data_IF_807346214954
#
_entry.id   IF_807346214954
#
_cell.length_a   1.000
_cell.length_b   1.000
_cell.length_c   1.000
_cell.angle_alpha   90.00
_cell.angle_beta   90.00
_cell.angle_gamma   90.00
#
_symmetry.space_group_name_H-M   'P 1'
#
loop_
_entity.id
_entity.type
_entity.pdbx_description
1 polymer ?
#
# COMPACT_ATOMS: atom_id res chain seq x y z
N UNK A 1 22.39 32.95 38.88
CA UNK A 1 21.10 33.39 38.31
C UNK A 1 21.51 32.61 36.69
N UNK A 2 22.10 32.31 35.90
CA UNK A 2 22.00 31.44 34.54
C UNK A 2 21.38 30.18 34.67
N UNK A 3 21.61 29.62 35.42
CA UNK A 3 21.14 27.87 36.10
C UNK A 3 19.59 28.05 36.06
N UNK A 4 19.01 28.75 36.52
CA UNK A 4 17.50 28.80 36.49
C UNK A 4 16.78 29.02 35.21
N UNK A 5 17.36 30.08 34.52
CA UNK A 5 16.94 30.28 33.16
C UNK A 5 16.63 29.18 31.75
N UNK A 6 17.99 28.38 32.37
CA UNK A 6 18.43 27.57 31.35
C UNK A 6 17.38 25.90 32.04
N UNK A 7 17.36 25.90 32.98
CA UNK A 7 16.04 25.00 33.33
C UNK A 7 14.56 24.99 32.85
N UNK A 8 14.28 26.64 33.13
CA UNK A 8 12.89 26.34 32.29
C UNK A 8 12.61 26.92 31.01
N UNK A 9 13.65 27.00 30.35
CA UNK A 9 13.48 27.13 28.80
C UNK A 9 13.67 25.46 28.50
N UNK A 10 14.13 24.88 29.17
CA UNK A 10 14.05 23.40 29.07
C UNK A 10 12.71 22.62 29.53
N UNK A 11 12.37 23.01 30.22
CA UNK A 11 10.79 22.19 30.66
C UNK A 11 9.99 22.86 29.82
N UNK A 12 9.86 23.98 29.49
CA UNK A 12 9.38 25.05 27.73
C UNK A 12 9.27 24.00 26.71
N UNK A 13 10.51 23.74 27.11
CA UNK A 13 10.45 22.68 25.45
C UNK A 13 10.00 21.26 25.54
N UNK A 14 9.82 20.81 26.86
CA UNK A 14 9.78 19.45 26.80
C UNK A 14 8.40 19.31 26.68
N UNK A 15 7.71 20.35 27.14
CA UNK A 15 5.92 20.71 27.60
C UNK A 15 5.18 21.06 25.64
N UNK A 16 5.85 21.74 25.45
CA UNK A 16 5.73 22.07 24.20
C UNK A 16 5.81 20.76 22.78
N UNK A 17 7.01 19.93 23.32
CA UNK A 17 7.24 19.05 22.29
C UNK A 17 5.77 17.92 22.90
N UNK A 18 5.26 17.93 24.10
CA UNK A 18 4.40 16.79 24.57
C UNK A 18 3.26 17.01 24.11
N UNK A 19 3.30 18.42 24.19
CA UNK A 19 1.80 19.18 23.78
C UNK A 19 1.70 19.45 21.70
N UNK A 20 2.57 19.03 21.16
CA UNK A 20 2.69 18.72 19.95
C UNK A 20 2.78 17.54 19.45
N UNK A 21 3.31 16.00 20.28
CA UNK A 21 3.01 14.81 20.08
C UNK A 21 1.39 14.93 20.44
N UNK A 22 0.99 15.15 21.50
CA UNK A 22 -0.43 14.83 22.03
C UNK A 22 -1.18 15.27 21.35
N UNK A 23 -1.49 16.73 19.97
CA UNK A 23 -2.03 16.82 19.37
C UNK A 23 -2.17 16.13 17.82
N UNK A 24 -0.72 16.08 17.60
CA UNK A 24 -0.24 15.00 16.53
C UNK A 24 -0.96 13.40 16.72
N UNK A 25 -1.06 13.15 17.84
CA UNK A 25 -1.97 11.88 18.35
C UNK A 25 -3.18 11.58 17.63
N UNK A 26 -3.97 12.99 17.98
CA UNK A 26 -5.54 12.80 17.80
C UNK A 26 -5.50 12.85 16.67
N UNK A 27 -4.74 13.35 15.68
CA UNK A 27 -5.23 13.57 14.55
C UNK A 27 -4.95 12.49 13.55
N UNK A 28 -3.70 11.89 14.11
CA UNK A 28 -3.51 10.34 13.27
C UNK A 28 -4.82 9.03 14.16
N UNK A 29 -5.08 9.42 15.56
CA UNK A 29 -6.28 8.30 15.44
C UNK A 29 -8.08 8.64 14.75
N UNK A 30 -8.33 9.88 14.53
CA UNK A 30 -9.16 10.14 13.93
C UNK A 30 -9.19 9.53 12.54
N UNK A 31 -7.66 9.67 12.20
CA UNK A 31 -7.51 9.49 10.14
C UNK A 31 -7.61 8.12 10.20
N UNK A 32 -6.80 7.48 11.32
CA UNK A 32 -7.18 5.71 11.41
C UNK A 32 -9.11 5.18 11.04
N UNK A 33 -9.49 5.94 12.20
CA UNK A 33 -11.11 5.30 12.37
C UNK A 33 -11.66 5.67 11.34
N UNK A 34 -11.51 6.86 10.44
CA UNK A 34 -12.19 6.84 8.84
C UNK A 34 -11.30 6.18 8.10
N UNK A 35 -10.31 5.99 7.78
CA UNK A 35 -9.57 4.59 7.05
C UNK A 35 -10.30 3.24 7.13
N UNK A 36 -10.66 2.89 8.40
CA UNK A 36 -11.00 1.52 8.98
C UNK A 36 -12.46 1.78 8.12
N UNK A 37 -13.04 2.59 8.45
CA UNK A 37 -14.86 3.04 8.09
C UNK A 37 -15.07 3.09 6.39
N UNK A 38 -14.22 3.46 6.20
CA UNK A 38 -13.84 3.53 4.57
C UNK A 38 -13.31 2.42 3.71
N UNK A 39 -12.88 1.26 3.88
CA UNK A 39 -11.97 0.37 3.87
C UNK A 39 -12.78 -0.51 3.69
N UNK A 40 -13.79 -0.29 2.21
CA UNK A 40 -14.62 -1.54 2.05
C UNK A 40 -14.51 -2.98 1.19
N UNK A 41 -13.05 -3.00 0.79
CA UNK A 41 -12.79 -4.25 0.17
C UNK A 41 -12.04 -4.85 1.40
N UNK A 42 -11.93 -6.10 1.55
CA UNK A 42 -11.51 -6.60 2.91
C UNK A 42 -10.99 -8.02 2.22
N UNK A 43 -9.78 -9.08 2.57
CA UNK A 43 -8.78 -10.05 2.57
C UNK A 43 -10.18 -11.03 2.66
N UNK A 44 -10.77 -12.25 2.40
CA UNK A 44 -11.13 -13.23 2.43
C UNK A 44 -10.29 -14.77 2.98
N UNK A 45 -9.32 -14.69 2.97
CA UNK A 45 -8.42 -15.47 3.06
C UNK A 45 -8.10 -16.67 2.00
N UNK A 46 -9.01 -16.33 1.11
CA UNK A 46 -9.09 -17.35 -0.08
C UNK A 46 -8.21 -17.23 -1.66
N UNK A 47 -8.22 -17.79 -2.32
CA UNK A 47 -8.16 -16.97 -3.97
C UNK A 47 -9.34 -15.98 -4.41
N UNK A 48 -8.85 -15.20 -5.32
CA UNK A 48 -9.60 -14.29 -5.92
C UNK A 48 -10.34 -14.32 -7.44
N UNK A 49 -9.78 -15.68 -7.67
CA UNK A 49 -9.94 -16.18 -9.61
C UNK A 49 -9.50 -15.00 -10.19
N UNK A 50 -8.40 -14.06 -9.69
CA UNK A 50 -7.77 -13.15 -11.01
C UNK A 50 -7.05 -13.42 -11.99
N UNK A 51 -6.64 -14.30 -11.74
CA UNK A 51 -5.57 -15.45 -13.16
C UNK A 51 -6.28 -16.03 -13.63
N UNK A 52 -7.81 -16.01 -14.07
CA UNK A 52 -8.62 -16.32 -14.99
C UNK A 52 -8.85 -15.05 -15.87
N UNK A 53 -8.46 -13.96 -15.28
CA UNK A 53 -8.70 -12.59 -16.00
C UNK A 53 -7.43 -11.82 -16.80
N UNK A 54 -6.38 -12.16 -15.58
CA UNK A 54 -5.26 -11.03 -16.13
C UNK A 54 -4.01 -12.37 -15.61
N UNK A 55 -2.84 -12.06 -16.11
CA UNK A 55 -1.58 -12.49 -16.11
C UNK A 55 -0.67 -11.86 -14.66
N UNK A 56 -1.04 -12.67 -13.67
CA UNK A 56 -0.22 -12.21 -12.05
C UNK A 56 1.32 -13.00 -11.99
N UNK A 57 1.86 -13.58 -13.05
CA UNK A 57 3.49 -14.55 -12.55
C UNK A 57 4.50 -13.37 -13.21
N UNK A 58 4.16 -11.82 -12.56
CA UNK A 58 4.84 -11.29 -12.79
C UNK A 58 4.65 -9.41 -12.47
N UNK A 59 4.93 -8.59 -13.10
CA UNK A 59 4.31 -6.94 -13.13
C UNK A 59 3.89 -5.89 -13.96
N UNK A 60 2.83 -4.93 -13.74
CA UNK A 60 2.67 -4.30 -14.22
C UNK A 60 3.32 -2.86 -14.55
N UNK A 61 4.25 -2.64 -15.42
CA UNK A 61 5.00 -1.35 -15.01
C UNK A 61 4.04 -0.17 -14.90
N UNK A 62 4.22 0.53 -14.40
CA UNK A 62 3.36 2.18 -14.00
C UNK A 62 3.77 3.04 -15.48
N UNK A 63 5.22 2.91 -15.89
CA UNK A 63 5.24 3.98 -17.15
C UNK A 63 6.33 3.48 -17.88
N UNK A 64 6.50 3.22 -18.98
CA UNK A 64 7.65 3.25 -19.58
C UNK A 64 9.54 3.30 -18.90
N UNK A 65 9.16 4.20 -18.47
CA UNK A 65 10.52 4.24 -17.11
C UNK A 65 10.32 3.88 -15.86
N UNK A 66 10.88 2.43 -15.89
CA UNK A 66 10.84 1.93 -14.27
C UNK A 66 10.91 2.28 -13.06
N UNK A 67 11.77 3.50 -12.85
CA UNK A 67 11.84 4.36 -12.09
C UNK A 67 10.75 4.78 -11.03
N UNK A 68 9.09 4.87 -12.33
CA UNK A 68 8.15 5.36 -11.51
C UNK A 68 7.58 4.16 -11.01
N UNK A 69 7.83 3.00 -10.76
CA UNK A 69 7.16 1.56 -10.07
C UNK A 69 6.54 0.70 -10.68
N UNK A 70 6.17 -0.03 -10.03
CA UNK A 70 5.35 -1.03 -10.81
C UNK A 70 4.45 -2.16 -10.07
N UNK A 71 3.43 -2.49 -10.37
CA UNK A 71 2.14 -3.27 -9.53
C UNK A 71 2.37 -4.75 -9.58
N UNK A 72 2.27 -5.50 -8.64
CA UNK A 72 1.88 -7.06 -8.42
C UNK A 72 0.23 -7.26 -8.30
N UNK A 73 -0.22 -7.91 -8.59
CA UNK A 73 -1.63 -8.31 -8.08
C UNK A 73 -0.93 -10.37 -7.67
N UNK A 74 -1.55 -10.52 -6.05
CA UNK A 74 -1.50 -11.59 -5.75
C UNK A 74 -3.37 -12.20 -5.60
N UNK A 75 -2.94 -13.64 -5.54
CA UNK A 75 -3.89 -14.47 -5.93
C UNK A 75 -5.15 -14.51 -4.48
N UNK A 76 -4.38 -13.88 -3.50
CA UNK A 76 -5.31 -13.96 -1.95
C UNK A 76 -5.51 -11.95 -2.53
N UNK A 77 -6.03 -11.63 -3.44
CA UNK A 77 -6.73 -10.27 -3.16
C UNK A 77 -5.84 -8.91 -2.38
N UNK A 78 -4.33 -9.31 -2.23
CA UNK A 78 -3.45 -8.13 -2.01
C UNK A 78 -3.16 -7.56 -3.36
N UNK A 79 -2.73 -6.65 -3.10
CA UNK A 79 -2.07 -5.68 -4.14
C UNK A 79 -0.69 -4.96 -3.80
N UNK A 80 -0.24 -4.62 -4.47
CA UNK A 80 1.01 -3.66 -4.17
C UNK A 80 1.60 -2.96 -5.13
N UNK A 81 2.22 -1.44 -4.99
CA UNK A 81 2.74 -0.47 -5.78
C UNK A 81 4.45 -0.76 -5.14
N UNK A 82 5.42 -1.07 -6.34
CA UNK A 82 6.78 -1.23 -5.41
C UNK A 82 8.04 -0.40 -6.57
N UNK A 83 9.22 -0.60 -6.39
CA UNK A 83 10.33 0.60 -7.25
C UNK A 83 11.34 -0.81 -7.17
N UNK A 84 12.22 -0.92 -8.17
CA UNK A 84 13.57 -1.29 -8.92
C UNK A 84 14.25 -0.40 -8.10
N UNK A 85 14.99 -1.71 -7.84
CA UNK A 85 16.58 -1.03 -7.85
C UNK A 85 17.34 -0.42 -8.83
N UNK A 86 17.84 0.51 -8.59
CA UNK A 86 17.94 1.71 -10.09
C UNK A 86 18.67 0.65 -11.45
N UNK A 87 19.14 -0.11 -10.96
CA UNK A 87 20.55 -0.78 -12.32
C UNK A 87 20.23 -1.97 -12.37
N UNK A 88 18.74 -2.32 -12.22
CA UNK A 88 18.35 -3.99 -12.60
C UNK A 88 17.86 -4.35 -13.78
N UNK A 89 18.22 -4.87 -14.39
CA UNK A 89 18.44 -5.31 -16.53
C UNK A 89 17.33 -6.08 -16.14
N UNK A 90 16.50 -6.63 -17.70
CA UNK A 90 15.14 -6.83 -17.87
C UNK A 90 15.61 -8.57 -17.10
N UNK A 91 16.68 -9.13 -17.56
CA UNK A 91 17.10 -11.11 -17.39
C UNK A 91 16.86 -10.97 -15.64
N UNK A 92 17.74 -9.78 -15.28
CA UNK A 92 17.80 -9.89 -13.25
C UNK A 92 16.30 -9.70 -13.32
N UNK A 93 15.68 -9.05 -13.86
CA UNK A 93 14.28 -9.11 -12.72
C UNK A 93 13.19 -10.18 -13.18
N UNK A 94 13.45 -10.28 -14.98
CA UNK A 94 13.00 -11.66 -15.33
C UNK A 94 12.93 -12.97 -14.34
N UNK A 95 14.55 -13.26 -14.10
CA UNK A 95 15.00 -14.47 -13.37
C UNK A 95 14.55 -14.30 -11.83
N UNK A 96 14.77 -13.07 -10.62
CA UNK A 96 14.51 -12.90 -9.65
C UNK A 96 13.76 -11.60 -8.82
N UNK A 97 12.56 -11.42 -9.43
CA UNK A 97 11.77 -10.03 -8.75
C UNK A 97 12.59 -9.88 -7.45
N UNK A 98 12.23 -10.43 -6.97
CA UNK A 98 12.48 -10.65 -5.45
C UNK A 98 14.14 -9.73 -5.00
N UNK A 99 14.88 -9.92 -5.79
CA UNK A 99 16.42 -9.72 -5.41
C UNK A 99 16.45 -7.82 -6.17
N UNK A 100 15.48 -7.49 -7.21
CA UNK A 100 15.34 -6.57 -8.15
C UNK A 100 14.98 -5.50 -7.08
N UNK A 101 13.84 -5.71 -6.48
CA UNK A 101 13.07 -5.15 -5.84
C UNK A 101 14.10 -4.09 -4.51
N UNK A 102 13.59 -2.45 -4.28
CA UNK A 102 14.01 -1.34 -3.21
C UNK A 102 13.30 -2.32 -2.26
N UNK A 103 14.28 -2.81 -1.09
CA UNK A 103 14.17 -3.41 0.25
C UNK A 103 14.47 -2.21 1.36
N UNK A 104 14.17 -2.30 2.82
CA UNK A 104 14.81 -1.96 3.55
C UNK A 104 14.29 -3.03 4.88
N UNK A 105 15.14 -2.59 6.21
CA UNK A 105 15.32 -2.80 7.32
C UNK A 105 14.59 -2.45 8.17
N UNK A 106 13.63 -3.52 8.91
CA UNK A 106 12.93 -2.52 10.03
C UNK A 106 13.04 -3.20 11.14
N UNK A 107 14.18 -3.72 12.21
CA UNK A 107 14.50 -4.22 13.24
C UNK A 107 15.25 -5.68 12.79
N UNK A 108 14.69 -6.71 12.85
CA UNK A 108 15.60 -7.94 12.04
C UNK A 108 14.06 -8.38 10.71
N UNK A 109 13.53 -7.56 10.23
CA UNK A 109 12.73 -7.61 9.57
C UNK A 109 13.36 -7.34 8.11
N UNK A 110 13.33 -7.90 6.86
CA UNK A 110 13.23 -7.50 5.56
C UNK A 110 11.74 -6.76 5.29
N UNK A 111 11.57 -5.83 5.03
CA UNK A 111 10.23 -5.04 3.98
C UNK A 111 10.38 -4.24 2.63
N UNK A 112 9.44 -4.54 1.76
CA UNK A 112 9.32 -3.93 0.62
C UNK A 112 8.25 -3.37 0.79
N UNK A 113 7.62 -2.84 -1.06
CA UNK A 113 6.76 -2.32 -1.11
C UNK A 113 6.23 -1.03 -1.04
N UNK A 114 6.23 -0.25 -1.55
CA UNK A 114 5.61 1.58 -1.56
C UNK A 114 4.79 1.35 -1.00
N UNK A 115 3.36 1.22 -1.65
CA UNK A 115 2.11 0.77 -0.95
C UNK A 115 1.32 0.00 -1.12
N UNK A 116 0.67 -1.00 0.23
CA UNK A 116 0.23 -2.21 -0.39
C UNK A 116 -1.54 -1.89 -0.30
N UNK A 117 -2.00 -2.83 -0.69
CA UNK A 117 -3.36 -2.80 -0.56
C UNK A 117 -4.52 -4.05 -0.79
N UNK A 118 -5.19 -4.09 -0.88
CA UNK A 118 -6.50 -4.51 -1.52
C UNK A 118 -7.40 -4.74 -2.55
N UNK A 119 -7.78 -5.66 -3.12
CA UNK A 119 -8.88 -5.21 -4.46
C UNK A 119 -9.97 -6.22 -4.45
N UNK A 120 -10.90 -5.82 -4.86
CA UNK A 120 -11.79 -6.58 -5.49
C UNK A 120 -11.71 -6.34 -7.03
N UNK A 121 -12.53 -7.50 -7.58
CA UNK A 121 -12.94 -7.21 -9.47
C UNK A 121 -14.43 -7.14 -9.40
N UNK A 122 -14.86 -6.40 -10.15
CA UNK A 122 -16.16 -6.35 -10.31
C UNK A 122 -16.21 -5.99 -11.81
N UNK A 123 -16.84 -7.20 -12.61
CA UNK A 123 -16.78 -7.36 -14.11
C UNK A 123 -15.73 -7.11 -14.65
N UNK A 124 -15.13 -5.86 -15.42
CA UNK A 124 -13.97 -5.50 -16.06
C UNK A 124 -12.77 -5.00 -15.46
N UNK A 125 -13.37 -4.57 -14.47
CA UNK A 125 -11.96 -4.06 -13.39
C UNK A 125 -11.93 -4.24 -12.26
N UNK A 126 -10.55 -3.86 -12.24
CA UNK A 126 -10.34 -4.24 -10.60
C UNK A 126 -10.17 -2.99 -9.91
N UNK A 127 -10.68 -2.77 -8.54
CA UNK A 127 -11.02 -1.55 -7.51
C UNK A 127 -9.56 -2.05 -6.55
N UNK A 128 -9.24 -1.25 -6.01
CA UNK A 128 -8.20 -1.12 -5.00
C UNK A 128 -8.49 -0.42 -4.20
N UNK A 129 -7.92 -0.46 -3.01
CA UNK A 129 -8.10 0.13 -1.86
C UNK A 129 -6.43 0.35 -1.34
N UNK A 130 -5.46 1.16 -1.68
CA UNK A 130 -4.27 1.70 -1.73
C UNK A 130 -4.06 1.90 0.02
N UNK A 131 -3.23 1.32 0.47
CA UNK A 131 -2.71 1.87 2.05
C UNK A 131 -1.13 2.13 1.93
N UNK A 132 -0.86 3.28 2.37
CA UNK A 132 0.71 3.73 3.31
C UNK A 132 0.94 3.02 4.65
N UNK A 133 1.99 3.23 4.66
CA UNK A 133 2.21 2.23 6.31
C UNK A 133 2.50 3.73 6.97
N UNK A 134 1.30 3.99 8.13
CA UNK A 134 1.58 4.84 8.67
C UNK A 134 3.39 4.50 9.59
N UNK A 135 3.58 6.05 10.13
CA UNK A 135 4.85 6.76 11.22
C UNK A 135 4.49 7.00 12.19
N UNK A 136 5.24 7.68 12.88
CA UNK A 136 5.04 8.42 13.90
C UNK A 136 4.10 9.81 14.12
N UNK A 137 4.45 10.58 12.61
CA UNK A 137 4.15 11.59 12.16
C UNK A 137 2.81 11.49 11.25
N UNK A 138 3.03 10.76 10.64
CA UNK A 138 2.10 10.37 9.40
C UNK A 138 1.18 9.23 9.42
N UNK A 139 -0.53 10.13 9.37
CA UNK A 139 -1.77 9.28 9.53
C UNK A 139 -1.79 8.15 8.72
N UNK A 140 -2.49 7.37 8.78
CA UNK A 140 -2.78 6.47 7.84
C UNK A 140 -3.73 7.38 6.33
N UNK A 141 -3.28 6.53 5.18
CA UNK A 141 -3.32 6.91 3.76
C UNK A 141 -4.49 6.11 2.95
N UNK A 142 -5.66 6.10 2.63
CA UNK A 142 -6.72 5.65 1.87
C UNK A 142 -7.12 5.73 0.64
N UNK A 143 -6.53 5.67 -0.35
CA UNK A 143 -6.97 5.90 -2.02
C UNK A 143 -7.28 4.88 -2.74
N UNK A 144 -8.76 5.44 -3.66
CA UNK A 144 -9.01 4.22 -4.56
C UNK A 144 -8.34 4.07 -5.99
N UNK A 145 -7.79 3.25 -6.37
CA UNK A 145 -7.79 2.82 -7.86
C UNK A 145 -8.33 1.97 -8.66
N UNK A 146 -8.67 2.69 -9.27
CA UNK A 146 -9.14 1.03 -10.82
C UNK A 146 -8.63 1.15 -11.53
N UNK A 147 -8.40 0.27 -11.90
CA UNK A 147 -8.03 -0.43 -13.42
C UNK A 147 -8.79 -0.95 -14.09
N UNK A 148 -9.39 -1.22 -15.62
CA UNK A 148 -9.97 -1.48 -16.36
C UNK A 148 -9.19 -2.34 -16.98
N UNK A 149 -9.81 -3.97 -17.10
CA UNK A 149 -8.99 -4.83 -17.57
C UNK A 149 -9.35 -4.70 -19.44
N UNK A 150 -8.04 -5.17 -20.06
CA UNK A 150 -8.01 -4.30 -21.70
C UNK A 150 -8.22 -6.14 -21.82
N UNK A 151 -7.11 -6.78 -21.38
CA UNK A 151 -7.05 -8.11 -21.94
C UNK A 151 -6.26 -8.89 -21.07
N UNK A 152 -5.86 -9.86 -20.91
CA UNK A 152 -4.66 -10.91 -20.14
C UNK A 152 -3.79 -9.86 -19.48
N UNK A 153 -2.87 -9.16 -20.66
CA UNK A 153 -1.86 -9.38 -20.66
C UNK A 153 -1.77 -7.10 -20.41
N UNK A 154 -2.87 -6.87 -20.73
CA UNK A 154 -2.97 -5.08 -20.00
C UNK A 154 -4.06 -4.54 -19.52
N UNK A 155 -3.83 -3.70 -18.36
CA UNK A 155 -5.09 -3.49 -17.84
C UNK A 155 -4.80 -1.63 -17.69
N UNK A 156 -5.28 -0.80 -17.75
CA UNK A 156 -5.50 0.52 -17.74
C UNK A 156 -6.02 1.54 -16.53
N UNK A 157 -5.42 2.42 -15.92
CA UNK A 157 -5.91 3.27 -15.05
C UNK A 157 -6.66 3.95 -15.28
N UNK A 158 -8.03 3.82 -14.50
CA UNK A 158 -9.36 4.90 -15.66
C UNK A 158 -9.61 6.15 -14.22
N UNK A 159 -9.49 5.40 -12.77
CA UNK A 159 -9.89 5.73 -11.68
C UNK A 159 -8.75 6.32 -10.70
N UNK A 160 -8.02 7.64 -9.84
CA UNK A 160 -8.03 7.64 -9.20
C UNK A 160 -8.38 8.99 -7.63
N UNK A 161 -8.62 8.06 -6.60
CA UNK A 161 -9.23 8.93 -5.44
C UNK A 161 -8.13 8.89 -4.34
N UNK A 162 -8.19 10.19 -3.61
CA UNK A 162 -7.83 9.53 -2.40
C UNK A 162 -9.17 9.56 -1.66
N UNK A 163 -9.82 8.83 -0.56
CA UNK A 163 -10.98 8.48 0.17
C UNK A 163 -11.25 9.35 1.39
N UNK A 164 -9.90 10.09 1.68
CA UNK A 164 -9.99 10.63 2.96
C UNK A 164 -11.17 12.01 2.64
N UNK A 165 -11.62 12.55 4.01
CA UNK A 165 -12.08 13.79 3.78
C UNK A 165 -11.82 15.21 3.92
N UNK A 166 -10.06 14.92 3.73
CA UNK A 166 -9.20 15.99 3.87
C UNK A 166 -9.26 15.98 2.35
N UNK A 167 -9.50 15.19 1.44
CA UNK A 167 -9.30 15.15 -0.48
C UNK A 167 -10.31 15.60 -0.92
N UNK A 168 -11.71 15.92 0.15
CA UNK A 168 -13.19 15.96 -0.82
C UNK A 168 -13.33 17.41 -1.37
N UNK A 169 -12.06 18.64 -0.95
CA UNK A 169 -12.56 20.04 -1.54
C UNK A 169 -11.60 19.78 -2.89
N UNK A 170 -10.33 19.08 -2.82
CA UNK A 170 -9.72 18.69 -4.01
C UNK A 170 -10.73 18.08 -5.19
N UNK A 171 -11.66 17.10 -4.78
CA UNK A 171 -12.24 16.50 -6.01
C UNK A 171 -13.84 17.29 -6.34
N UNK A 172 -14.07 18.28 -5.57
CA UNK A 172 -15.02 19.02 -6.11
C UNK A 172 -14.59 20.27 -7.40
N UNK A 173 -13.25 19.94 -7.61
CA UNK A 173 -13.02 20.91 -8.83
C UNK A 173 -12.22 19.68 -9.87
N UNK A 174 -11.49 18.42 -9.67
CA UNK A 174 -11.18 17.75 -10.09
C UNK A 174 -11.65 16.86 -10.10
N UNK A 175 -11.81 16.33 -11.25
CA UNK A 175 -12.20 14.68 -11.41
C UNK A 175 -11.65 13.40 -11.07
N UNK A 176 -11.59 12.69 -10.52
CA UNK A 176 -10.65 11.44 -10.29
C UNK A 176 -10.89 10.72 -11.72
N UNK A 177 -11.40 10.51 -12.56
CA UNK A 177 -11.59 10.13 -13.91
C UNK A 177 -10.26 10.37 -14.30
N UNK A 178 -9.94 9.71 -14.98
CA UNK A 178 -8.41 9.26 -16.09
C UNK A 178 -8.27 9.04 -16.82
N UNK A 179 -7.55 8.96 -18.04
CA UNK A 179 -7.69 8.57 -19.00
C UNK A 179 -6.00 7.64 -19.10
N UNK A 180 -5.64 7.36 -18.00
CA UNK A 180 -4.21 6.59 -18.30
C UNK A 180 -3.30 5.77 -19.02
N UNK A 181 -2.07 5.71 -18.73
CA UNK A 181 -1.59 5.08 -19.72
C UNK A 181 -2.03 3.35 -19.83
N UNK A 182 -1.76 2.76 -21.11
CA UNK A 182 -1.91 1.13 -20.58
C UNK A 182 -0.74 0.72 -20.09
N UNK A 183 -0.88 0.01 -19.16
CA UNK A 183 0.24 -0.93 -18.51
C UNK A 183 0.49 -2.84 -19.17
N UNK A 184 1.34 -2.62 -19.61
CA UNK A 184 1.88 -4.08 -20.30
C UNK A 184 1.98 -5.28 -18.54
N UNK A 185 2.14 -6.02 -18.52
CA UNK A 185 2.19 -7.40 -18.40
C UNK A 185 3.95 -7.67 -18.69
N UNK A 186 4.68 -7.56 -17.33
CA UNK A 186 5.96 -8.44 -17.47
C UNK A 186 6.52 -9.68 -16.98
N UNK A 187 6.60 -10.91 -17.60
CA UNK A 187 6.83 -12.48 -16.60
C UNK A 187 8.23 -12.31 -15.40
N UNK A 188 8.08 -12.62 -14.75
CA UNK A 188 8.73 -13.35 -13.99
C UNK A 188 8.88 -14.65 -13.47
N UNK A 189 9.94 -14.94 -13.39
CA UNK A 189 10.25 -16.38 -12.87
C UNK A 189 9.77 -16.93 -11.47
N UNK A 190 10.12 -15.98 -10.93
CA UNK A 190 9.77 -16.08 -9.17
C UNK A 190 9.55 -14.38 -8.64
N UNK A 191 8.51 -14.73 -8.16
CA UNK A 191 7.06 -13.55 -7.08
C UNK A 191 8.56 -13.42 -5.64
N UNK A 192 8.19 -12.16 -5.01
CA UNK A 192 8.48 -11.72 -3.46
C UNK A 192 6.88 -12.30 -3.26
N UNK A 193 7.07 -12.62 -1.92
CA UNK A 193 5.91 -12.68 -0.78
C UNK A 193 5.30 -11.91 -0.76
N UNK A 194 3.80 -11.82 -1.09
CA UNK A 194 2.14 -10.94 -0.29
C UNK A 194 2.16 -11.35 0.95
N UNK A 195 2.85 -11.63 1.64
CA UNK A 195 2.69 -11.15 3.48
C UNK A 195 3.66 -10.04 3.51
N UNK A 196 2.69 -9.36 4.47
CA UNK A 196 3.24 -7.59 4.41
C UNK A 196 2.19 -7.23 5.38
N UNK A 197 2.65 -6.34 5.49
CA UNK A 197 2.25 -5.67 7.40
C UNK A 197 1.08 -5.34 7.53
N UNK A 198 -0.19 -4.80 6.10
CA UNK A 198 -1.60 -4.54 6.49
C UNK A 198 -2.02 -5.54 6.97
N UNK A 199 -1.95 -7.00 6.02
CA UNK A 199 -2.28 -8.51 6.43
C UNK A 199 -2.63 -8.23 8.20
N UNK A 200 -1.35 -7.50 9.15
CA UNK A 200 -1.38 -7.91 10.51
C UNK A 200 -2.68 -7.47 11.28
N UNK A 201 -3.34 -6.32 10.47
CA UNK A 201 -4.29 -5.55 11.31
C UNK A 201 -5.53 -6.55 10.83
N UNK A 202 -6.38 -6.67 11.96
CA UNK A 202 -7.62 -7.58 11.73
C UNK A 202 -8.78 -6.91 10.98
N UNK A 203 -8.82 -5.52 11.27
CA UNK A 203 -9.68 -4.99 10.36
C UNK A 203 -9.82 -5.13 8.69
N UNK A 204 -8.53 -5.36 8.28
CA UNK A 204 -8.44 -5.61 6.60
C UNK A 204 -9.00 -6.56 6.39
N UNK A 205 -8.75 -7.90 7.08
CA UNK A 205 -10.10 -8.79 7.07
C UNK A 205 -11.51 -9.08 7.54
N UNK A 206 -12.38 -9.62 6.23
CA UNK A 206 -13.52 -9.92 6.36
C UNK A 206 -14.10 -10.89 7.58
N UNK A 207 -13.36 -12.19 8.23
CA UNK A 207 -13.49 -12.76 8.66
C UNK A 207 -12.18 -13.09 9.77
N UNK A 208 -12.67 -12.69 11.02
CA UNK A 208 -11.45 -13.15 11.83
C UNK A 208 -10.53 -14.33 12.14
N UNK A 209 -11.03 -15.11 11.80
CA UNK A 209 -10.51 -17.05 11.75
C UNK A 209 -9.32 -16.90 10.92
N UNK A 210 -9.57 -16.35 9.55
CA UNK A 210 -8.33 -15.87 8.28
C UNK A 210 -7.15 -15.04 8.72
N UNK A 211 -7.89 -13.89 9.58
CA UNK A 211 -6.66 -12.94 10.28
C UNK A 211 -6.20 -14.10 11.33
N UNK A 212 -6.67 -14.85 12.00
CA UNK A 212 -6.35 -15.76 13.05
C UNK A 212 -4.66 -16.69 12.63
N UNK A 213 -5.58 -17.74 11.33
CA UNK A 213 -4.94 -18.43 10.63
C UNK A 213 -3.40 -17.90 9.96
N UNK A 214 -3.49 -16.62 9.35
CA UNK A 214 -2.39 -15.72 9.05
C UNK A 214 -1.46 -14.98 10.14
N UNK A 215 -2.12 -15.13 11.36
CA UNK A 215 -1.61 -14.31 12.13
C UNK A 215 -0.25 -15.81 13.27
N UNK A 216 -0.87 -17.01 13.01
CA UNK A 216 -0.38 -18.05 12.94
C UNK A 216 0.80 -18.37 12.37
N UNK A 217 0.81 -18.16 10.98
CA UNK A 217 1.48 -18.62 10.06
C UNK A 217 2.51 -17.81 9.91
N UNK A 218 2.60 -16.64 10.51
CA UNK A 218 3.87 -15.66 10.29
C UNK A 218 4.99 -15.92 11.83
N UNK A 219 3.79 -16.35 12.62
CA UNK A 219 4.78 -16.62 13.76
C UNK A 219 5.52 -17.90 13.89
N UNK A 220 5.25 -18.25 13.13
CA UNK A 220 6.28 -19.82 12.56
C UNK A 220 7.16 -19.53 11.85
N UNK A 221 7.41 -18.10 11.25
CA UNK A 221 8.38 -18.06 10.17
C UNK A 221 9.13 -17.16 11.44
#
# INVERSE_FOLDING_TARGET
MFYTIQLCYEMVKKELIILICLLSSFSCASQKKEVIAKSTIKLEGGNTNIRDLIEIDGYYADSIYRKYGSYIFFEDGTWVYFHFKGESTNNEIKSNLSKTIVTWKEGKQILWGGNWGVYAIRDDTIIIHSYDKPALLKGWSLDEIRFKIIDREAIKAVYFRSILKSADDYYKTHSPWKNGELKHFTSADSLPSSDNWLKEHKWIWRNESDWKNYMQKIKKK
#
